data_IF_555844013241
#
_entry.id   IF_555844013241
#
_cell.length_a   1.000
_cell.length_b   1.000
_cell.length_c   1.000
_cell.angle_alpha   90.00
_cell.angle_beta   90.00
_cell.angle_gamma   90.00
#
_symmetry.space_group_name_H-M   'P 1'
#
loop_
_entity.id
_entity.type
_entity.pdbx_description
1 polymer ?
#
# COMPACT_ATOMS: atom_id res chain seq x y z
N UNK A 1 -16.36 9.18 3.43
CA UNK A 1 -15.81 10.73 2.73
C UNK A 1 -15.96 10.09 1.24
N UNK A 2 -16.21 11.01 0.40
CA UNK A 2 -16.33 10.55 -1.19
C UNK A 2 -15.48 11.15 -1.85
N UNK A 3 -14.42 11.22 -3.02
CA UNK A 3 -13.04 12.28 -3.37
C UNK A 3 -13.95 13.38 -4.10
N UNK A 4 -14.97 13.46 -4.27
CA UNK A 4 -15.17 14.66 -4.86
C UNK A 4 -15.64 15.92 -3.33
N UNK A 5 -15.54 15.10 -2.16
CA UNK A 5 -15.65 15.84 -0.78
C UNK A 5 -13.86 16.13 0.00
N UNK A 6 -12.81 15.93 -1.45
CA UNK A 6 -11.91 16.23 -0.68
C UNK A 6 -11.27 17.33 -1.24
N UNK A 7 -10.19 17.56 -0.46
CA UNK A 7 -9.62 19.56 -0.61
C UNK A 7 -9.36 19.51 -2.01
N UNK A 8 -9.50 20.25 -3.03
CA UNK A 8 -8.80 20.93 -4.56
C UNK A 8 -7.61 20.38 -4.60
N UNK A 9 -6.58 20.56 -3.60
CA UNK A 9 -5.17 20.13 -3.67
C UNK A 9 -4.88 18.37 -3.85
N UNK A 10 -5.67 18.15 -2.98
CA UNK A 10 -5.71 16.54 -2.61
C UNK A 10 -6.41 15.76 -3.85
N UNK A 11 -7.57 16.38 -4.62
CA UNK A 11 -7.80 15.74 -5.61
C UNK A 11 -6.95 15.97 -7.04
N UNK A 12 -6.08 17.43 -6.98
CA UNK A 12 -5.38 17.36 -7.98
C UNK A 12 -4.18 16.60 -7.60
N UNK A 13 -3.70 16.13 -6.73
CA UNK A 13 -2.57 15.40 -6.36
C UNK A 13 -2.89 13.85 -6.81
N UNK A 14 -4.37 13.54 -6.88
CA UNK A 14 -4.70 12.13 -6.81
C UNK A 14 -4.32 12.06 -8.58
N UNK A 15 -4.95 13.00 -9.00
CA UNK A 15 -4.89 13.21 -10.75
C UNK A 15 -3.49 12.88 -11.30
N UNK A 16 -2.93 13.83 -10.62
CA UNK A 16 -1.25 13.64 -10.79
C UNK A 16 -0.73 12.35 -10.44
N UNK A 17 -1.20 11.78 -9.37
CA UNK A 17 -0.30 10.72 -9.35
C UNK A 17 -1.30 9.69 -10.28
N UNK A 18 -2.64 9.61 -10.40
CA UNK A 18 -2.24 8.46 -11.45
C UNK A 18 -2.15 8.65 -12.69
N UNK A 19 -1.93 10.01 -13.49
CA UNK A 19 -1.33 10.29 -14.84
C UNK A 19 -0.22 9.55 -14.41
N UNK A 20 1.00 9.44 -13.22
CA UNK A 20 2.18 9.23 -13.50
C UNK A 20 2.13 7.28 -12.87
N UNK A 21 0.97 7.06 -12.12
CA UNK A 21 0.71 5.44 -12.65
C UNK A 21 0.48 4.89 -13.34
N UNK A 22 -0.35 5.52 -14.09
CA UNK A 22 -0.40 4.94 -15.98
C UNK A 22 0.43 4.78 -16.62
N UNK A 23 1.15 5.91 -16.97
CA UNK A 23 2.37 6.34 -17.51
C UNK A 23 3.47 5.41 -17.21
N UNK A 24 3.51 5.22 -15.89
CA UNK A 24 4.67 4.06 -15.86
C UNK A 24 4.49 2.45 -15.91
N UNK A 25 2.93 2.02 -15.80
CA UNK A 25 2.46 0.84 -16.04
C UNK A 25 2.51 0.98 -17.66
N UNK A 26 2.45 1.82 -18.72
CA UNK A 26 2.66 2.30 -20.03
C UNK A 26 4.06 1.66 -20.23
N UNK A 27 4.76 2.36 -19.87
CA UNK A 27 6.63 2.38 -19.90
C UNK A 27 7.13 0.76 -20.08
N UNK A 28 5.97 0.12 -18.81
CA UNK A 28 6.80 -1.61 -18.51
C UNK A 28 5.93 -2.26 -19.02
N UNK A 29 4.57 -2.32 -19.34
CA UNK A 29 3.73 -3.06 -20.05
C UNK A 29 3.79 -3.08 -21.67
N UNK A 30 3.68 -1.67 -21.73
CA UNK A 30 3.69 -1.13 -23.53
C UNK A 30 2.37 -1.10 -23.74
N UNK A 31 1.75 -1.49 -22.75
CA UNK A 31 0.40 -1.29 -23.22
C UNK A 31 -0.87 -1.64 -21.90
N UNK A 32 -1.79 -0.91 -21.56
CA UNK A 32 -2.83 -1.29 -20.52
C UNK A 32 -3.88 -1.40 -21.03
N UNK A 33 -4.83 -2.71 -20.42
CA UNK A 33 -6.10 -3.16 -20.91
C UNK A 33 -7.26 -1.74 -20.06
N UNK A 34 -8.09 -1.37 -20.19
CA UNK A 34 -9.50 -0.78 -19.74
C UNK A 34 -9.34 -1.32 -18.45
N UNK A 35 -9.24 -2.36 -18.00
CA UNK A 35 -9.73 -3.06 -16.20
C UNK A 35 -8.57 -2.76 -15.48
N UNK A 36 -7.46 -2.76 -15.71
CA UNK A 36 -5.61 -2.19 -15.47
C UNK A 36 -6.29 -0.69 -15.00
N UNK A 37 -6.39 0.13 -15.91
CA UNK A 37 -6.67 1.55 -15.71
C UNK A 37 -7.38 1.53 -14.50
N UNK A 38 -8.95 1.18 -15.03
CA UNK A 38 -9.94 1.28 -14.07
C UNK A 38 -9.51 1.01 -12.74
N UNK A 39 -8.43 -0.24 -12.42
CA UNK A 39 -8.27 -0.59 -10.79
C UNK A 39 -7.20 0.30 -10.35
N UNK A 40 -6.28 0.89 -10.95
CA UNK A 40 -5.35 1.36 -10.95
C UNK A 40 -6.02 2.70 -10.53
N UNK A 41 -6.94 3.44 -10.71
CA UNK A 41 -7.59 4.80 -10.99
C UNK A 41 -8.36 4.53 -9.13
N UNK A 42 -8.98 3.38 -9.34
CA UNK A 42 -9.84 2.97 -7.88
C UNK A 42 -8.83 3.09 -6.71
N UNK A 43 -7.71 2.14 -6.42
CA UNK A 43 -6.92 2.33 -5.35
C UNK A 43 -6.34 3.68 -5.23
N UNK A 44 -5.98 4.45 -6.30
CA UNK A 44 -5.15 5.69 -5.87
C UNK A 44 -6.65 6.26 -5.27
N UNK A 45 -7.97 6.59 -5.73
CA UNK A 45 -8.63 7.27 -5.32
C UNK A 45 -8.69 7.11 -3.41
N UNK A 46 -9.01 5.55 -3.54
CA UNK A 46 -9.31 5.10 -2.53
C UNK A 46 -8.18 5.55 -1.19
N UNK A 47 -6.87 5.48 -1.90
CA UNK A 47 -6.04 5.88 -0.60
C UNK A 47 -5.54 7.28 -0.37
N UNK A 48 -6.68 8.04 -0.99
CA UNK A 48 -6.15 9.74 -1.07
C UNK A 48 -7.80 9.87 0.39
N UNK A 49 -8.88 9.20 -0.34
CA UNK A 49 -9.81 9.30 0.35
C UNK A 49 -9.38 8.57 2.09
N UNK A 50 -8.72 7.65 2.22
CA UNK A 50 -8.22 6.57 3.36
C UNK A 50 -7.05 7.98 4.17
N UNK A 51 -6.10 8.64 3.47
CA UNK A 51 -4.79 9.54 4.11
C UNK A 51 -5.94 10.75 4.66
N UNK A 52 -6.93 11.23 3.99
CA UNK A 52 -7.73 12.47 4.60
C UNK A 52 -8.63 12.22 5.30
N UNK A 53 -9.21 10.71 5.35
CA UNK A 53 -9.93 10.76 7.04
C UNK A 53 -9.45 9.64 8.20
N UNK A 54 -7.73 9.51 7.90
CA UNK A 54 -6.93 8.62 8.55
C UNK A 54 -7.14 9.99 9.94
N UNK A 55 -7.55 9.77 10.86
CA UNK A 55 -7.12 10.72 12.54
C UNK A 55 -5.77 10.29 12.81
N UNK A 56 -4.81 11.53 12.79
CA UNK A 56 -3.51 10.80 12.52
C UNK A 56 -3.19 10.38 14.46
N UNK A 57 -3.80 10.61 15.14
CA UNK A 57 -4.41 10.27 16.52
C UNK A 57 -4.47 8.10 16.62
N UNK A 58 -4.73 7.58 15.30
CA UNK A 58 -4.89 6.11 15.23
C UNK A 58 -3.71 5.41 14.72
N UNK A 59 -2.17 6.07 15.72
CA UNK A 59 -1.32 5.10 16.09
C UNK A 59 -1.29 3.65 15.77
N UNK A 60 -0.93 3.15 14.62
CA UNK A 60 -0.35 1.67 14.22
C UNK A 60 -0.06 1.06 15.64
N UNK A 61 -0.96 0.84 16.64
CA UNK A 61 -0.47 -0.13 17.85
C UNK A 61 -0.44 -1.38 16.48
N UNK A 62 0.70 -2.03 16.07
CA UNK A 62 0.90 -3.52 15.92
C UNK A 62 0.22 -4.73 16.22
N UNK A 63 -0.06 -5.72 15.21
CA UNK A 63 -0.22 -7.03 15.32
C UNK A 63 1.06 -7.18 14.27
N UNK A 64 2.53 -7.60 14.87
CA UNK A 64 3.40 -7.75 14.25
C UNK A 64 3.22 -9.42 14.68
N UNK A 65 2.42 -10.52 13.72
CA UNK A 65 2.56 -11.27 13.75
C UNK A 65 3.74 -12.08 12.83
N UNK A 66 4.85 -11.54 12.40
CA UNK A 66 5.64 -12.25 12.30
C UNK A 66 6.37 -13.11 13.45
N UNK A 67 5.47 -14.37 13.40
CA UNK A 67 6.19 -15.30 13.95
C UNK A 67 7.28 -15.92 13.14
N UNK A 68 8.31 -15.53 13.02
CA UNK A 68 9.78 -16.22 12.22
C UNK A 68 10.31 -17.27 13.44
N UNK A 69 10.11 -18.33 12.57
CA UNK A 69 10.82 -19.21 13.58
C UNK A 69 12.62 -18.54 14.29
N UNK A 70 12.86 -18.64 15.55
CA UNK A 70 13.93 -18.41 16.19
C UNK A 70 14.83 -19.69 15.97
N UNK A 71 15.60 -19.68 14.88
CA UNK A 71 16.15 -20.87 14.98
C UNK A 71 17.30 -20.61 15.86
N UNK A 72 17.41 -21.50 17.12
CA UNK A 72 18.10 -21.43 18.37
C UNK A 72 19.87 -22.48 17.64
N UNK A 73 20.47 -22.15 17.22
CA UNK A 73 21.86 -22.19 16.91
C UNK A 73 22.62 -22.12 18.26
N UNK A 74 22.52 -22.61 19.39
CA UNK A 74 22.67 -23.24 20.25
C UNK A 74 23.47 -24.40 20.52
N UNK A 75 24.44 -24.73 19.94
CA UNK A 75 25.05 -26.26 20.16
C UNK A 75 25.48 -26.37 21.68
N UNK A 76 24.53 -27.92 22.06
CA UNK A 76 25.42 -28.35 23.03
C UNK A 76 24.24 -29.93 23.18
N UNK A 77 25.46 -30.73 22.36
CA UNK A 77 24.99 -32.44 22.54
C UNK A 77 25.56 -33.07 23.36
N UNK A 78 24.74 -32.96 24.83
CA UNK A 78 25.11 -33.89 25.67
C UNK A 78 24.43 -35.35 25.21
N UNK A 79 25.22 -35.80 24.91
CA UNK A 79 24.58 -37.02 24.72
C UNK A 79 24.92 -38.10 26.47
N UNK A 80 23.99 -38.61 26.75
CA UNK A 80 23.80 -39.53 28.00
C UNK A 80 23.12 -40.55 27.18
N UNK A 81 24.01 -41.70 27.00
CA UNK A 81 23.32 -42.93 27.49
C UNK A 81 25.01 -44.11 27.57
#
# INVERSE_FOLDING_TARGET
MKFEELTEASQQAAREALVNALNIEMESLRYIDNDRAKYIARNIRDSFIALETEDPTQSWVSDEDEKLPICDSNGKGSHSL
#
